data_IF_681898366286
#
_entry.id   IF_681898366286
#
_cell.length_a   1.000
_cell.length_b   1.000
_cell.length_c   1.000
_cell.angle_alpha   90.00
_cell.angle_beta   90.00
_cell.angle_gamma   90.00
#
_symmetry.space_group_name_H-M   'P 1'
#
loop_
_entity.id
_entity.type
_entity.pdbx_description
1 polymer ?
#
# COMPACT_ATOMS: atom_id res chain seq x y z
N UNK A 1 14.12 -8.61 3.52
CA UNK A 1 15.07 -9.20 2.34
C UNK A 1 16.22 -9.76 2.42
N UNK A 2 17.12 -8.49 2.91
CA UNK A 2 18.85 -9.09 3.97
C UNK A 2 18.68 -10.28 3.94
N UNK A 3 18.09 -10.92 4.92
CA UNK A 3 17.88 -12.56 5.42
C UNK A 3 18.24 -13.52 4.19
N UNK A 4 16.89 -12.98 3.36
CA UNK A 4 16.84 -13.60 2.07
C UNK A 4 17.85 -14.00 1.05
N UNK A 5 18.57 -12.83 1.00
CA UNK A 5 19.70 -12.67 0.12
C UNK A 5 20.78 -13.76 0.33
N UNK A 6 21.07 -13.38 1.98
CA UNK A 6 22.20 -14.01 2.51
C UNK A 6 22.34 -15.99 2.90
N UNK A 7 20.61 -16.46 2.78
CA UNK A 7 20.33 -17.48 2.59
C UNK A 7 20.29 -18.36 1.21
N UNK A 8 20.11 -17.59 0.06
CA UNK A 8 19.77 -17.72 -1.14
C UNK A 8 21.43 -18.03 -1.67
N UNK A 9 22.57 -16.76 -1.23
CA UNK A 9 23.47 -16.69 -1.45
C UNK A 9 24.73 -17.69 -1.37
N UNK A 10 25.16 -18.50 -2.86
CA UNK A 10 26.49 -19.53 -2.71
C UNK A 10 25.81 -20.84 -2.12
N UNK A 11 24.92 -21.17 -2.53
CA UNK A 11 24.29 -22.71 -1.89
C UNK A 11 23.71 -23.71 -3.04
N UNK A 12 24.18 -25.19 -2.33
CA UNK A 12 23.34 -25.75 -3.20
C UNK A 12 22.38 -26.20 -2.80
N UNK A 13 21.55 -26.65 -3.69
CA UNK A 13 20.01 -27.22 -3.00
C UNK A 13 19.09 -28.16 -4.33
N UNK A 14 18.52 -28.64 -4.09
CA UNK A 14 17.28 -29.53 -4.94
C UNK A 14 16.02 -28.72 -5.12
N UNK A 15 15.46 -29.07 -6.14
CA UNK A 15 14.42 -27.91 -6.58
C UNK A 15 13.75 -28.54 -7.92
N UNK A 16 12.39 -28.98 -7.54
CA UNK A 16 11.88 -30.05 -8.76
C UNK A 16 12.64 -31.28 -9.09
N UNK A 17 13.30 -31.90 -7.82
CA UNK A 17 13.93 -33.10 -8.10
C UNK A 17 15.06 -32.85 -8.90
N UNK A 18 16.11 -31.32 -9.12
CA UNK A 18 17.05 -31.38 -9.63
C UNK A 18 17.90 -30.99 -9.21
N UNK A 19 19.63 -31.07 -9.07
CA UNK A 19 20.13 -30.55 -7.93
C UNK A 19 20.78 -28.87 -8.71
N UNK A 20 20.96 -28.06 -8.20
CA UNK A 20 20.70 -26.54 -8.49
C UNK A 20 22.41 -26.17 -7.53
N UNK A 21 22.93 -25.12 -7.83
CA UNK A 21 23.84 -24.40 -7.08
C UNK A 21 23.07 -22.75 -7.51
N UNK A 22 23.46 -21.59 -6.48
CA UNK A 22 23.71 -20.56 -6.98
C UNK A 22 24.51 -19.54 -6.50
N UNK A 23 24.98 -18.84 -7.40
CA UNK A 23 26.34 -17.64 -7.15
C UNK A 23 25.70 -16.71 -6.31
N UNK A 24 26.02 -15.52 -6.10
CA UNK A 24 25.92 -14.39 -4.99
C UNK A 24 24.67 -14.06 -5.13
N UNK A 25 23.90 -13.63 -3.73
CA UNK A 25 22.41 -13.13 -4.54
C UNK A 25 22.22 -11.42 -4.18
N UNK A 26 21.78 -10.56 -5.12
CA UNK A 26 22.07 -9.12 -5.03
C UNK A 26 20.18 -8.74 -4.85
N UNK A 27 20.29 -7.52 -4.64
CA UNK A 27 19.34 -6.61 -4.82
C UNK A 27 19.40 -5.66 -5.90
N UNK A 28 18.35 -5.77 -7.24
CA UNK A 28 18.51 -5.17 -8.00
C UNK A 28 18.63 -3.59 -8.00
N UNK A 29 19.06 -2.47 -8.13
CA UNK A 29 19.40 -1.43 -7.52
C UNK A 29 18.81 -0.14 -8.60
N UNK A 30 17.98 0.98 -8.23
CA UNK A 30 17.46 1.88 -9.46
C UNK A 30 19.05 2.80 -8.73
N UNK A 31 19.47 3.78 -9.60
CA UNK A 31 20.35 5.23 -9.79
C UNK A 31 19.24 6.41 -9.54
N UNK A 32 19.52 6.83 -8.75
CA UNK A 32 18.91 8.41 -8.05
C UNK A 32 17.43 8.30 -7.65
N UNK A 33 16.74 9.01 -7.15
CA UNK A 33 15.06 9.28 -6.37
C UNK A 33 14.33 8.92 -7.19
N UNK A 34 13.07 8.35 -6.69
CA UNK A 34 11.92 7.43 -6.79
C UNK A 34 12.08 6.27 -6.28
N UNK A 35 10.63 5.67 -6.73
CA UNK A 35 10.91 3.67 -6.44
C UNK A 35 11.49 2.92 -6.48
N UNK A 36 11.36 1.82 -5.87
CA UNK A 36 12.48 0.45 -6.45
C UNK A 36 11.75 -0.38 -7.07
N UNK A 37 12.78 -0.85 -7.42
CA UNK A 37 12.51 -2.09 -8.42
C UNK A 37 12.31 -3.34 -7.75
N UNK A 38 10.58 -3.88 -8.08
CA UNK A 38 9.90 -4.93 -7.38
C UNK A 38 10.73 -6.18 -7.16
N UNK A 39 12.12 -6.65 -7.95
CA UNK A 39 12.67 -7.53 -7.28
C UNK A 39 13.31 -7.66 -5.95
N UNK A 40 13.71 -7.73 -5.31
CA UNK A 40 14.06 -7.87 -3.91
C UNK A 40 15.62 -8.59 -3.57
N UNK A 41 15.07 -9.76 -4.61
CA UNK A 41 16.40 -10.67 -4.94
C UNK A 41 16.74 -11.27 -6.15
N UNK A 42 17.76 -11.00 -6.49
CA UNK A 42 17.91 -11.54 -7.90
C UNK A 42 19.30 -12.66 -7.70
N UNK A 43 19.23 -13.63 -7.88
CA UNK A 43 19.86 -14.78 -8.05
C UNK A 43 20.47 -15.18 -9.58
N UNK A 44 20.97 -15.89 -10.01
CA UNK A 44 21.50 -17.07 -10.94
C UNK A 44 21.41 -18.23 -10.16
N UNK A 45 20.71 -19.24 -10.71
CA UNK A 45 20.82 -20.75 -10.11
C UNK A 45 21.12 -21.35 -11.37
N UNK A 46 21.98 -22.24 -11.40
CA UNK A 46 23.04 -23.16 -12.30
C UNK A 46 22.64 -24.89 -12.10
N UNK A 47 21.88 -24.91 -13.13
CA UNK A 47 22.26 -26.63 -12.82
C UNK A 47 23.06 -27.79 -12.73
N UNK A 48 23.24 -28.44 -11.94
CA UNK A 48 24.53 -29.44 -11.91
C UNK A 48 24.56 -30.11 -12.89
N UNK A 49 23.44 -30.80 -13.43
CA UNK A 49 24.02 -31.94 -14.39
C UNK A 49 24.02 -31.47 -15.95
N UNK A 50 23.91 -30.32 -16.43
CA UNK A 50 23.71 -29.71 -17.58
C UNK A 50 24.40 -28.35 -17.81
N UNK A 51 24.91 -27.67 -16.60
CA UNK A 51 25.05 -26.16 -16.44
C UNK A 51 24.33 -25.11 -17.30
N UNK A 52 22.86 -25.21 -17.08
CA UNK A 52 22.08 -24.55 -17.91
C UNK A 52 21.49 -23.04 -15.89
N UNK A 53 21.70 -22.26 -16.39
CA UNK A 53 21.30 -21.29 -15.82
C UNK A 53 20.22 -20.79 -15.96
N UNK A 54 19.57 -20.01 -15.33
CA UNK A 54 18.53 -19.75 -14.55
C UNK A 54 18.45 -18.46 -13.79
N UNK A 55 17.64 -17.51 -14.04
CA UNK A 55 17.30 -15.95 -13.20
C UNK A 55 16.30 -16.38 -12.36
N UNK A 56 16.86 -16.39 -11.29
CA UNK A 56 15.60 -16.42 -10.04
C UNK A 56 15.71 -14.93 -9.79
N UNK A 57 14.76 -14.37 -10.11
CA UNK A 57 13.93 -12.72 -9.26
C UNK A 57 12.86 -12.81 -8.20
N UNK A 58 12.87 -12.47 -7.28
CA UNK A 58 11.60 -13.04 -6.45
C UNK A 58 12.04 -11.83 -5.99
N UNK A 59 10.25 -11.09 -5.70
CA UNK A 59 9.71 -10.19 -4.76
C UNK A 59 9.15 -10.99 -3.31
N UNK A 60 9.77 -9.87 -2.62
CA UNK A 60 9.85 -10.43 -1.17
C UNK A 60 8.37 -9.31 -0.34
N UNK A 61 7.64 -10.54 0.47
CA UNK A 61 6.51 -10.02 1.13
C UNK A 61 6.67 -10.86 2.22
N UNK A 62 6.41 -10.22 3.75
CA UNK A 62 5.75 -10.44 4.94
C UNK A 62 4.48 -11.12 4.58
N UNK A 63 3.94 -12.27 5.32
CA UNK A 63 2.32 -12.51 5.37
C UNK A 63 1.93 -11.54 5.98
N UNK A 64 2.20 -10.40 6.78
CA UNK A 64 1.22 -9.39 7.50
C UNK A 64 1.33 -8.17 6.38
N UNK A 65 2.12 -8.20 5.39
CA UNK A 65 2.58 -6.84 4.72
C UNK A 65 1.46 -7.36 3.29
N UNK A 66 0.73 -6.90 3.43
CA UNK A 66 -0.44 -6.72 2.35
C UNK A 66 -0.39 -6.34 1.09
N UNK A 67 0.01 -5.08 1.65
CA UNK A 67 0.25 -3.73 0.37
C UNK A 67 1.51 -4.45 -0.94
N UNK A 68 0.70 -4.62 -2.18
CA UNK A 68 1.78 -4.31 -2.92
C UNK A 68 1.78 -3.30 -3.87
N UNK A 69 1.27 -2.14 -4.16
CA UNK A 69 0.85 -1.07 -3.93
C UNK A 69 0.61 -0.34 -2.85
N UNK A 70 1.52 0.57 -2.20
CA UNK A 70 1.13 1.38 -0.54
C UNK A 70 1.42 2.81 -1.38
N UNK A 71 0.46 3.55 -1.15
CA UNK A 71 -0.03 4.78 -1.08
C UNK A 71 -0.16 5.55 -2.89
N UNK A 72 -1.02 4.97 -3.38
CA UNK A 72 -1.41 5.23 -4.74
C UNK A 72 -1.45 6.93 -5.35
N UNK A 73 -0.96 7.71 -5.62
CA UNK A 73 -0.83 9.18 -6.18
C UNK A 73 -1.55 8.72 -7.47
N UNK A 74 -2.26 10.48 -7.91
CA UNK A 74 -2.71 10.74 -9.35
C UNK A 74 -1.63 10.00 -10.19
N UNK A 75 -0.42 10.30 -10.24
CA UNK A 75 0.69 10.07 -11.71
C UNK A 75 0.52 8.69 -11.23
N UNK A 76 0.98 7.79 -10.00
CA UNK A 76 1.00 6.27 -10.24
C UNK A 76 -0.35 5.63 -10.84
N UNK A 77 -1.48 6.20 -10.14
CA UNK A 77 -2.84 5.86 -10.46
C UNK A 77 -3.22 5.57 -11.92
N UNK A 78 -2.70 7.07 -13.06
CA UNK A 78 -2.64 6.88 -14.40
C UNK A 78 -1.76 6.04 -15.30
N UNK A 79 -0.74 5.96 -14.25
CA UNK A 79 0.42 4.67 -14.66
C UNK A 79 -0.15 3.61 -15.12
N UNK A 80 -0.79 2.98 -14.08
CA UNK A 80 -1.61 1.74 -13.64
C UNK A 80 -3.00 1.13 -14.24
N UNK A 81 -3.62 2.31 -14.59
CA UNK A 81 -4.78 2.40 -14.92
C UNK A 81 -5.31 3.21 -16.25
N UNK A 82 -4.44 3.67 -16.97
CA UNK A 82 -4.15 4.51 -17.78
C UNK A 82 -5.20 5.53 -17.53
N UNK A 83 -5.79 6.73 -19.11
CA UNK A 83 -6.67 7.31 -19.43
C UNK A 83 -7.97 7.40 -17.97
N UNK A 84 -8.43 6.07 -18.03
CA UNK A 84 -9.88 5.78 -17.39
C UNK A 84 -9.54 5.97 -15.76
N UNK A 85 -8.54 6.18 -15.04
CA UNK A 85 -8.23 5.39 -14.06
C UNK A 85 -9.22 6.39 -13.09
N UNK A 86 -9.45 7.48 -13.18
CA UNK A 86 -10.36 8.11 -12.00
C UNK A 86 -11.89 7.08 -12.18
N UNK A 87 -12.57 6.82 -13.71
CA UNK A 87 -13.66 6.13 -13.43
C UNK A 87 -13.72 5.21 -13.02
N UNK A 88 -12.09 3.87 -13.02
CA UNK A 88 -12.02 3.03 -12.41
C UNK A 88 -11.86 2.92 -11.02
N UNK A 89 -11.47 4.24 -10.38
CA UNK A 89 -11.26 4.09 -8.96
C UNK A 89 -12.73 4.24 -8.96
N UNK A 90 -13.07 5.40 -9.26
CA UNK A 90 -14.98 5.86 -8.86
C UNK A 90 -15.84 4.32 -8.90
N UNK A 91 -15.60 3.60 -9.81
CA UNK A 91 -16.79 2.57 -9.78
C UNK A 91 -16.44 1.53 -8.43
N UNK A 92 -15.24 1.55 -8.23
CA UNK A 92 -14.66 0.89 -7.12
C UNK A 92 -15.22 1.35 -5.92
N UNK A 93 -15.03 2.34 -5.75
CA UNK A 93 -15.79 3.48 -4.31
C UNK A 93 -17.07 3.45 -4.21
N UNK A 94 -17.42 3.31 -5.86
CA UNK A 94 -19.28 2.68 -5.65
C UNK A 94 -19.42 1.18 -4.84
N UNK A 95 -19.02 0.47 -5.06
CA UNK A 95 -19.03 -0.90 -4.50
C UNK A 95 -18.96 -0.74 -3.17
N UNK A 96 -17.98 -0.23 -2.33
CA UNK A 96 -18.34 0.23 -0.60
C UNK A 96 -18.56 1.84 -0.15
N UNK A 97 -19.74 2.29 -1.03
CA UNK A 97 -19.65 3.90 -0.36
C UNK A 97 -20.36 3.38 0.70
N UNK A 98 -21.66 2.08 0.98
CA UNK A 98 -22.23 2.43 1.91
C UNK A 98 -21.52 2.14 3.06
N UNK A 99 -19.97 1.43 2.88
CA UNK A 99 -19.30 1.02 3.65
C UNK A 99 -18.94 1.87 4.55
N UNK A 100 -17.72 2.92 3.82
CA UNK A 100 -17.65 4.39 4.36
C UNK A 100 -18.01 4.96 4.80
N UNK A 101 -19.50 5.45 4.19
CA UNK A 101 -21.06 6.12 4.97
C UNK A 101 -20.66 5.75 6.37
N UNK A 102 -20.60 4.64 6.68
CA UNK A 102 -20.83 4.31 8.00
C UNK A 102 -19.45 3.98 9.23
N UNK A 103 -18.28 3.84 8.57
CA UNK A 103 -17.20 4.82 8.96
C UNK A 103 -17.13 5.56 9.93
N UNK A 104 -16.51 5.61 11.70
CA UNK A 104 -16.57 6.88 12.14
C UNK A 104 -15.32 7.62 11.76
N UNK A 105 -16.18 8.85 11.93
CA UNK A 105 -15.06 10.03 11.24
C UNK A 105 -14.55 11.06 12.33
N UNK A 106 -14.69 10.56 13.34
CA UNK A 106 -13.71 11.04 14.83
C UNK A 106 -14.06 9.85 16.07
N UNK A 107 -12.97 10.18 16.66
CA UNK A 107 -12.91 8.93 17.48
C UNK A 107 -12.62 9.38 19.06
N UNK A 108 -13.62 9.42 19.61
CA UNK A 108 -13.76 10.07 21.33
C UNK A 108 -12.66 9.07 21.88
N UNK A 109 -12.59 7.60 21.72
CA UNK A 109 -11.82 7.02 22.40
C UNK A 109 -11.03 6.09 21.44
N UNK A 110 -9.79 5.53 22.02
CA UNK A 110 -9.08 4.58 21.08
C UNK A 110 -9.64 3.53 20.50
N UNK A 111 -9.42 3.60 19.44
CA UNK A 111 -9.99 1.90 18.35
C UNK A 111 -8.82 1.19 17.64
N UNK A 112 -8.28 0.09 18.57
CA UNK A 112 -7.09 -0.38 18.25
C UNK A 112 -5.97 0.56 17.90
N UNK A 113 -5.30 0.68 16.21
CA UNK A 113 -4.30 1.57 16.21
C UNK A 113 -4.48 2.97 15.91
N UNK A 114 -6.31 3.44 16.16
CA UNK A 114 -6.38 4.70 15.77
C UNK A 114 -6.85 5.10 17.20
N UNK A 115 -6.16 6.40 17.69
CA UNK A 115 -5.96 7.17 19.13
C UNK A 115 -7.60 8.08 19.12
N UNK A 116 -7.46 8.29 20.28
CA UNK A 116 -8.32 9.38 20.94
C UNK A 116 -7.83 10.37 20.17
N UNK A 117 -8.76 11.30 19.91
CA UNK A 117 -8.54 12.61 19.40
C UNK A 117 -8.62 12.36 17.71
N UNK A 118 -8.97 11.64 17.34
CA UNK A 118 -8.08 11.46 15.82
C UNK A 118 -9.56 11.77 14.96
N UNK A 119 -9.33 12.66 13.85
CA UNK A 119 -10.12 13.21 13.03
C UNK A 119 -9.51 12.60 11.53
N UNK A 120 -10.54 11.85 10.99
CA UNK A 120 -10.25 11.55 9.80
C UNK A 120 -10.38 12.44 8.42
N UNK A 121 -9.61 12.89 7.60
CA UNK A 121 -9.05 13.27 6.48
C UNK A 121 -10.14 12.98 5.64
N UNK A 122 -9.88 11.77 5.30
CA UNK A 122 -10.72 11.03 3.99
C UNK A 122 -9.61 9.30 4.08
N UNK A 123 -10.00 8.58 2.76
CA UNK A 123 -9.08 7.40 2.21
C UNK A 123 -8.52 7.18 1.24
N UNK A 124 -7.20 6.98 1.71
CA UNK A 124 -6.44 6.55 0.22
C UNK A 124 -6.45 5.71 -0.10
N UNK A 125 -5.98 5.36 -1.47
CA UNK A 125 -6.28 4.57 -2.51
C UNK A 125 -4.46 3.09 -2.05
N UNK A 126 -4.98 1.99 -1.99
CA UNK A 126 -3.97 1.22 -2.12
C UNK A 126 -4.23 -0.07 -2.74
N UNK A 127 -3.41 -1.06 -3.15
CA UNK A 127 -3.50 -2.72 -3.53
C UNK A 127 -3.09 -3.20 -2.80
N UNK A 128 -3.73 -4.42 -2.35
CA UNK A 128 -3.07 -5.35 -1.23
C UNK A 128 -3.35 -6.86 -2.06
N UNK A 129 -2.38 -8.03 -1.31
CA UNK A 129 -2.28 -9.31 -2.14
C UNK A 129 -3.35 -9.83 -0.64
N UNK A 130 -3.93 -10.69 -1.42
CA UNK A 130 -4.99 -11.53 -0.85
C UNK A 130 -5.87 -10.61 0.09
N UNK A 131 -6.26 -9.60 -0.21
CA UNK A 131 -6.70 -8.33 0.82
C UNK A 131 -8.03 -9.30 1.67
N UNK A 132 -8.11 -8.78 3.15
CA UNK A 132 -8.85 -9.10 4.11
C UNK A 132 -9.65 -7.88 4.31
N UNK A 133 -9.12 -6.47 3.76
CA UNK A 133 -10.17 -5.42 4.29
C UNK A 133 -11.31 -5.40 4.14
N UNK A 134 -12.21 -5.14 5.07
CA UNK A 134 -13.82 -4.42 5.12
C UNK A 134 -14.13 -3.65 3.72
N UNK A 135 -13.24 -3.01 3.55
CA UNK A 135 -13.69 -1.57 2.58
C UNK A 135 -12.03 -2.22 0.80
N UNK A 136 -12.17 -3.47 1.10
CA UNK A 136 -11.20 -4.12 -0.55
C UNK A 136 -12.78 -4.23 -1.58
N UNK A 137 -12.06 -4.19 -2.77
CA UNK A 137 -12.99 -4.69 -3.86
C UNK A 137 -11.65 -5.28 -5.02
N UNK A 138 -12.54 -6.30 -5.21
CA UNK A 138 -11.64 -7.15 -6.60
C UNK A 138 -10.26 -6.34 -7.49
N UNK A 139 -10.09 -6.60 -8.07
CA UNK A 139 -9.12 -5.94 -9.08
C UNK A 139 -8.76 -6.64 -10.09
N UNK A 140 -9.03 -6.30 -11.77
CA UNK A 140 -9.16 -6.78 -12.71
C UNK A 140 -7.66 -7.92 -12.94
N UNK A 141 -7.59 -8.80 -13.36
CA UNK A 141 -6.35 -9.75 -13.69
C UNK A 141 -5.19 -9.00 -14.32
N UNK A 142 -5.87 -8.14 -15.58
CA UNK A 142 -4.87 -7.40 -16.03
C UNK A 142 -4.20 -6.45 -15.93
N UNK A 143 -4.93 -5.37 -14.73
CA UNK A 143 -3.82 -4.52 -13.71
C UNK A 143 -3.28 -5.28 -12.40
N UNK A 144 -3.92 -6.57 -11.99
CA UNK A 144 -2.99 -7.98 -11.46
C UNK A 144 -1.47 -7.55 -12.16
N UNK A 145 -1.72 -8.42 -13.28
CA UNK A 145 -0.31 -8.44 -13.77
C UNK A 145 0.46 -7.26 -14.17
N UNK A 146 0.04 -6.24 -14.54
CA UNK A 146 1.05 -5.25 -14.43
C UNK A 146 1.49 -4.68 -13.22
N UNK A 147 0.81 -4.53 -11.89
CA UNK A 147 1.24 -4.84 -10.65
C UNK A 147 2.34 -5.41 -10.16
N UNK A 148 1.94 -6.69 -10.94
CA UNK A 148 3.01 -7.43 -10.52
C UNK A 148 4.23 -7.81 -11.26
N UNK A 149 4.35 -7.07 -12.13
CA UNK A 149 5.60 -7.69 -13.57
C UNK A 149 6.31 -6.09 -13.59
N UNK A 150 5.52 -5.07 -13.50
CA UNK A 150 6.19 -3.81 -13.80
C UNK A 150 6.34 -3.70 -15.27
N UNK A 151 5.60 -4.54 -16.04
CA UNK A 151 6.22 -4.42 -17.74
C UNK A 151 6.05 -3.16 -18.45
N UNK A 152 5.43 -2.34 -17.79
CA UNK A 152 5.14 -0.95 -18.70
C UNK A 152 5.27 0.13 -17.83
N UNK A 153 6.33 -0.32 -16.18
CA UNK A 153 7.19 0.86 -15.84
C UNK A 153 7.72 1.51 -16.67
N UNK A 154 8.26 2.67 -16.35
CA UNK A 154 9.78 3.06 -16.95
C UNK A 154 10.68 2.11 -17.12
N UNK A 155 11.55 1.83 -17.94
CA UNK A 155 12.46 1.06 -18.32
C UNK A 155 13.63 1.19 -17.00
N UNK A 156 13.59 1.98 -16.56
CA UNK A 156 14.88 2.79 -15.11
C UNK A 156 14.27 1.42 -14.01
N UNK A 157 12.99 1.33 -13.86
CA UNK A 157 12.39 0.16 -13.19
C UNK A 157 12.61 -1.32 -13.35
N UNK A 158 13.20 -1.75 -14.83
CA UNK A 158 13.12 -2.69 -15.39
C UNK A 158 14.23 -3.81 -15.25
N UNK A 159 15.29 -2.61 -15.78
CA UNK A 159 16.33 -2.77 -16.02
C UNK A 159 17.02 -2.08 -15.36
N UNK A 160 17.18 -2.66 -14.18
CA UNK A 160 18.09 -2.35 -13.17
C UNK A 160 19.22 -2.77 -12.63
N UNK A 161 20.67 -1.96 -12.39
CA UNK A 161 22.15 -2.47 -12.00
C UNK A 161 21.63 -3.57 -11.03
N UNK A 162 22.48 -4.56 -11.52
CA UNK A 162 22.54 -5.95 -10.77
C UNK A 162 23.78 -5.96 -10.46
N UNK A 163 24.67 -5.71 -8.95
CA UNK A 163 26.32 -5.27 -8.63
C UNK A 163 27.08 -4.83 -9.73
N UNK A 164 26.75 -3.66 -10.06
CA UNK A 164 27.01 -2.64 -10.93
C UNK A 164 26.60 -2.79 -12.31
N UNK A 165 26.06 -3.92 -12.97
CA UNK A 165 25.97 -4.34 -14.35
C UNK A 165 24.64 -4.12 -14.77
N UNK A 166 24.12 -3.51 -15.24
CA UNK A 166 22.57 -3.15 -15.83
C UNK A 166 21.59 -4.97 -16.90
N UNK A 167 21.17 -5.30 -16.44
CA UNK A 167 20.32 -6.36 -16.37
C UNK A 167 19.16 -6.27 -16.62
N UNK A 168 19.01 -6.76 -18.23
CA UNK A 168 17.64 -6.64 -18.62
C UNK A 168 16.15 -7.57 -18.07
N UNK A 169 15.41 -6.62 -17.59
CA UNK A 169 14.33 -7.24 -16.56
C UNK A 169 14.75 -7.89 -15.37
N UNK A 170 15.75 -7.50 -14.57
CA UNK A 170 16.24 -7.88 -13.54
C UNK A 170 15.51 -7.21 -12.78
N UNK A 171 14.89 -6.21 -12.63
CA UNK A 171 14.04 -5.38 -11.91
C UNK A 171 12.36 -6.20 -11.90
N UNK A 172 12.18 -7.04 -13.06
CA UNK A 172 11.05 -7.92 -13.07
C UNK A 172 11.03 -9.21 -12.45
N UNK A 173 10.59 -9.04 -11.41
CA UNK A 173 10.36 -10.59 -10.46
C UNK A 173 9.73 -11.73 -11.57
N UNK A 174 10.06 -12.66 -11.19
CA UNK A 174 8.97 -14.20 -11.84
C UNK A 174 8.62 -14.85 -10.41
N UNK A 175 9.17 -14.61 -9.25
CA UNK A 175 8.56 -15.25 -8.43
C UNK A 175 8.07 -14.56 -6.97
N UNK A 176 7.44 -14.98 -6.26
CA UNK A 176 6.81 -14.29 -4.72
C UNK A 176 7.37 -15.32 -3.63
N UNK A 177 7.88 -14.98 -2.68
CA UNK A 177 8.19 -15.28 -1.35
C UNK A 177 7.55 -14.45 -0.15
N UNK A 178 6.20 -15.37 0.12
CA UNK A 178 5.78 -14.45 1.41
C UNK A 178 5.50 -15.51 2.30
N UNK A 179 6.62 -14.95 3.26
CA UNK A 179 7.05 -15.71 4.80
C UNK A 179 7.31 -14.12 5.85
N UNK A 180 7.11 -14.54 7.03
CA UNK A 180 7.82 -13.68 7.86
C UNK A 180 9.28 -13.91 7.94
N UNK A 181 10.71 -13.29 8.49
CA UNK A 181 11.75 -13.53 8.74
C UNK A 181 11.90 -14.96 9.38
N UNK A 182 11.51 -15.22 10.19
CA UNK A 182 11.60 -16.24 11.43
C UNK A 182 10.87 -17.35 10.73
N UNK A 183 10.78 -17.45 9.72
CA UNK A 183 9.49 -18.43 8.75
C UNK A 183 10.44 -19.44 8.10
N UNK A 184 11.85 -19.00 7.77
CA UNK A 184 12.57 -19.35 6.89
C UNK A 184 14.21 -19.36 7.19
N UNK A 185 15.26 -20.53 6.93
CA UNK A 185 16.64 -20.70 7.78
C UNK A 185 17.20 -21.34 7.06
N UNK A 186 16.54 -21.57 5.38
CA UNK A 186 17.45 -22.62 4.86
C UNK A 186 16.83 -22.27 3.12
N UNK A 187 17.98 -22.14 1.97
CA UNK A 187 17.62 -22.45 0.94
C UNK A 187 16.40 -23.07 0.37
N UNK A 188 16.59 -24.33 1.08
CA UNK A 188 15.32 -25.18 0.62
C UNK A 188 13.99 -25.06 0.92
N UNK A 189 14.02 -23.94 2.45
CA UNK A 189 12.75 -23.54 2.76
C UNK A 189 12.50 -22.29 1.76
N UNK A 190 13.17 -21.34 1.16
CA UNK A 190 12.70 -20.44 0.36
C UNK A 190 11.92 -21.30 -1.30
N UNK A 191 12.77 -22.44 -1.80
CA UNK A 191 12.67 -22.50 -3.11
C UNK A 191 11.38 -23.38 -2.96
N UNK A 192 11.30 -24.20 -1.83
CA UNK A 192 9.59 -24.91 -1.85
C UNK A 192 8.45 -23.92 -1.44
N UNK A 193 8.97 -22.79 -1.02
CA UNK A 193 7.37 -21.74 -0.78
C UNK A 193 7.60 -20.97 -2.06
N UNK A 194 8.52 -20.52 -3.02
CA UNK A 194 8.30 -19.80 -4.27
C UNK A 194 7.30 -20.10 -4.95
N UNK A 195 6.51 -19.13 -5.09
CA UNK A 195 5.51 -19.29 -5.90
C UNK A 195 5.64 -18.22 -6.93
N UNK A 196 5.22 -18.99 -8.53
CA UNK A 196 5.36 -18.06 -10.32
C UNK A 196 4.57 -16.79 -10.01
N UNK A 197 4.96 -15.86 -10.11
CA UNK A 197 4.28 -14.67 -10.39
C UNK A 197 2.66 -14.95 -11.50
N UNK A 198 3.23 -15.97 -12.69
CA UNK A 198 1.72 -16.46 -12.94
C UNK A 198 0.51 -16.93 -12.07
N UNK A 199 1.07 -17.39 -11.17
CA UNK A 199 0.18 -18.45 -10.45
C UNK A 199 -0.73 -17.19 -9.37
N UNK A 200 0.31 -16.68 -8.80
CA UNK A 200 -0.32 -15.73 -7.80
C UNK A 200 -1.07 -14.62 -8.81
N UNK A 201 -0.77 -14.53 -10.14
CA UNK A 201 -1.63 -13.44 -10.64
C UNK A 201 -3.01 -14.46 -10.89
N UNK A 202 -3.15 -15.59 -11.33
CA UNK A 202 -4.52 -16.45 -12.00
C UNK A 202 -5.03 -16.88 -10.56
N UNK A 203 -4.87 -16.57 -9.54
CA UNK A 203 -5.63 -16.35 -8.14
C UNK A 203 -6.29 -15.39 -7.73
N UNK A 204 -6.64 -14.56 -8.57
CA UNK A 204 -7.45 -13.00 -8.17
C UNK A 204 -7.14 -12.14 -7.12
N UNK A 205 -5.75 -12.77 -6.97
CA UNK A 205 -5.12 -12.32 -5.08
C UNK A 205 -5.05 -10.94 -5.24
N UNK A 206 -5.26 -9.81 -6.11
CA UNK A 206 -5.42 -8.41 -5.51
C UNK A 206 -6.82 -7.71 -5.47
N UNK A 207 -6.78 -6.76 -4.37
CA UNK A 207 -7.88 -6.10 -3.99
C UNK A 207 -7.36 -4.75 -4.01
N UNK A 208 -8.03 -3.98 -4.39
CA UNK A 208 -8.44 -2.37 -3.89
C UNK A 208 -8.43 -2.17 -2.22
N UNK A 209 -7.56 -1.48 -1.75
CA UNK A 209 -7.75 -1.17 -0.17
C UNK A 209 -8.07 0.73 -0.02
N UNK A 210 -9.21 0.83 0.85
CA UNK A 210 -9.28 2.36 0.79
C UNK A 210 -8.67 2.42 2.65
N UNK A 211 -7.70 3.11 2.70
CA UNK A 211 -6.55 3.01 4.47
C UNK A 211 -7.43 4.56 4.66
N UNK A 212 -7.57 4.33 5.91
CA UNK A 212 -7.80 5.73 6.65
C UNK A 212 -6.64 6.86 7.02
N UNK A 213 -7.02 7.85 6.15
CA UNK A 213 -5.78 8.90 6.85
C UNK A 213 -6.49 9.69 7.81
N UNK A 214 -5.89 9.48 8.98
CA UNK A 214 -6.34 10.32 9.92
C UNK A 214 -5.32 11.59 10.38
N UNK A 215 -5.80 12.46 11.02
CA UNK A 215 -5.02 13.52 11.79
C UNK A 215 -5.55 13.07 13.41
N UNK A 216 -4.57 13.70 14.58
CA UNK A 216 -4.92 13.82 15.71
C UNK A 216 -4.51 14.63 16.43
N UNK A 217 -5.68 15.59 16.43
CA UNK A 217 -6.03 16.93 16.96
C UNK A 217 -5.20 17.18 18.65
N UNK A 218 -5.05 15.61 19.20
CA UNK A 218 -4.52 16.04 20.79
C UNK A 218 -3.18 16.20 20.25
N UNK A 219 -2.36 15.36 19.61
CA UNK A 219 -1.03 15.52 19.11
C UNK A 219 -0.48 16.98 18.05
N UNK A 220 -1.10 17.33 17.44
CA UNK A 220 -1.23 18.28 16.08
C UNK A 220 -0.32 17.57 15.13
N UNK A 221 -0.75 16.11 15.27
CA UNK A 221 -0.10 14.70 13.82
C UNK A 221 -0.95 14.29 13.01
N UNK A 222 -0.17 14.34 12.03
CA UNK A 222 -0.68 13.94 10.81
C UNK A 222 -0.22 12.32 10.45
N UNK A 223 -0.88 11.11 11.11
CA UNK A 223 -0.10 10.23 10.43
C UNK A 223 0.03 10.07 8.83
N UNK A 224 1.52 8.91 8.82
CA UNK A 224 1.39 8.45 7.69
C UNK A 224 2.38 9.28 6.55
N UNK A 225 2.77 10.42 7.27
CA UNK A 225 3.36 11.20 6.37
C UNK A 225 2.41 12.54 5.66
N UNK A 226 2.95 14.07 5.08
CA UNK A 226 2.14 15.01 4.44
C UNK A 226 2.20 14.18 3.14
N UNK A 227 0.88 15.05 2.47
CA UNK A 227 0.44 14.79 1.19
C UNK A 227 0.66 14.16 0.81
N UNK A 228 -0.45 13.12 1.21
CA UNK A 228 -1.78 11.83 0.65
C UNK A 228 -2.69 12.26 -0.12
N UNK A 229 -2.66 11.47 -1.71
CA UNK A 229 -3.52 12.09 -2.15
C UNK A 229 -5.10 11.01 -1.82
N UNK A 230 -6.30 11.52 -1.62
CA UNK A 230 -6.75 11.08 -1.57
C UNK A 230 -8.06 10.25 -2.24
N UNK A 231 -8.24 9.49 -1.68
CA UNK A 231 -9.55 8.27 -3.43
C UNK A 231 -10.89 8.98 -2.41
N UNK A 232 -11.33 9.28 -1.15
CA UNK A 232 -12.34 9.52 -0.65
C UNK A 232 -11.96 10.99 0.46
N UNK A 233 -11.46 11.97 -0.23
CA UNK A 233 -11.83 13.14 0.56
C UNK A 233 -12.84 13.47 1.47
N UNK A 234 -12.70 14.12 2.85
CA UNK A 234 -13.31 14.62 3.93
C UNK A 234 -13.78 16.30 3.66
N UNK A 235 -14.72 16.56 3.66
CA UNK A 235 -14.91 18.10 3.52
C UNK A 235 -15.19 18.35 4.42
N UNK A 236 -14.62 18.78 5.75
CA UNK A 236 -15.13 19.61 6.89
C UNK A 236 -15.21 21.39 7.04
N UNK A 237 -16.46 21.86 7.13
CA UNK A 237 -16.95 22.86 7.31
C UNK A 237 -18.19 22.96 8.34
N UNK A 238 -18.42 24.14 8.49
CA UNK A 238 -19.35 24.66 9.79
C UNK A 238 -20.57 24.85 9.04
N UNK A 239 -21.54 24.45 9.61
CA UNK A 239 -23.08 24.81 8.95
C UNK A 239 -24.00 24.71 10.15
N UNK A 240 -25.01 26.04 10.12
CA UNK A 240 -25.74 26.36 11.01
C UNK A 240 -24.81 26.06 12.65
N UNK A 241 -23.65 26.66 13.02
CA UNK A 241 -22.94 26.72 13.95
C UNK A 241 -22.46 25.36 14.36
N UNK A 242 -22.50 24.33 13.95
CA UNK A 242 -22.12 22.90 14.14
C UNK A 242 -21.37 22.68 13.14
N UNK A 243 -20.11 21.90 13.61
CA UNK A 243 -19.17 20.60 12.42
C UNK A 243 -19.87 19.87 11.43
N UNK A 244 -19.63 19.77 10.58
CA UNK A 244 -20.26 18.53 9.44
C UNK A 244 -19.35 18.38 9.03
N UNK A 245 -19.41 16.59 8.04
CA UNK A 245 -18.43 16.29 7.45
C UNK A 245 -19.19 15.90 6.01
N UNK A 246 -18.93 16.10 5.16
CA UNK A 246 -19.14 15.76 3.48
C UNK A 246 -18.19 15.04 3.16
N UNK A 247 -18.44 13.56 2.66
CA UNK A 247 -17.85 12.49 1.98
C UNK A 247 -17.60 13.02 0.58
N UNK A 248 -16.22 13.42 -0.32
CA UNK A 248 -16.58 13.52 -1.94
C UNK A 248 -15.96 12.11 -2.34
N UNK A 249 -16.94 11.68 -3.26
CA UNK A 249 -16.73 10.49 -3.95
C UNK A 249 -16.88 10.52 -5.66
N UNK A 250 -16.45 11.58 -6.12
CA UNK A 250 -16.45 11.94 -7.74
C UNK A 250 -15.12 12.96 -7.78
N UNK A 251 -14.08 12.77 -6.99
CA UNK A 251 -12.61 13.39 -6.97
C UNK A 251 -11.78 12.80 -6.70
N UNK A 252 -11.66 11.38 -6.97
CA UNK A 252 -10.30 10.51 -6.50
C UNK A 252 -9.11 11.28 -7.02
N UNK A 253 -8.38 11.28 -5.75
CA UNK A 253 -7.11 11.42 -5.62
C UNK A 253 -6.75 12.73 -6.36
N UNK A 254 -7.55 13.83 -6.47
CA UNK A 254 -7.74 15.31 -6.72
C UNK A 254 -7.26 15.77 -5.31
N UNK A 255 -7.67 15.75 -4.09
CA UNK A 255 -6.87 16.18 -2.82
C UNK A 255 -6.43 15.40 -2.16
N UNK A 256 -5.01 16.07 -2.14
CA UNK A 256 -4.88 15.77 -0.74
C UNK A 256 -4.87 15.64 0.86
N UNK A 257 -4.45 14.93 1.72
CA UNK A 257 -4.67 15.20 2.98
C UNK A 257 -4.00 16.58 3.77
N UNK A 258 -3.05 16.79 3.02
CA UNK A 258 -2.86 18.72 3.73
C UNK A 258 -3.77 19.33 3.48
N UNK A 259 -4.71 19.38 2.21
CA UNK A 259 -5.32 19.96 2.10
C UNK A 259 -7.04 20.07 3.01
N UNK A 260 -6.86 18.80 2.74
CA UNK A 260 -8.07 18.78 3.60
C UNK A 260 -7.51 19.00 5.32
N UNK A 261 -6.44 18.72 5.95
CA UNK A 261 -6.20 19.29 7.28
C UNK A 261 -6.03 20.69 7.14
N UNK A 262 -5.83 21.74 6.09
CA UNK A 262 -5.99 22.78 6.77
C UNK A 262 -7.28 23.44 6.45
N UNK A 263 -8.42 22.75 5.57
CA UNK A 263 -9.98 23.47 5.64
C UNK A 263 -10.50 22.61 7.16
N UNK A 264 -10.23 21.56 7.79
CA UNK A 264 -10.04 21.32 9.16
C UNK A 264 -9.66 22.51 10.14
N UNK A 265 -8.58 22.91 9.80
CA UNK A 265 -8.08 23.91 10.90
C UNK A 265 -8.42 25.02 10.92
N UNK A 266 -8.78 25.14 9.61
CA UNK A 266 -9.95 26.67 9.33
C UNK A 266 -11.41 26.46 9.95
N UNK A 267 -11.74 25.47 10.38
CA UNK A 267 -13.24 25.08 10.84
C UNK A 267 -12.37 25.22 12.59
N UNK A 268 -11.60 24.40 12.87
CA UNK A 268 -11.04 24.47 14.30
C UNK A 268 -11.12 26.10 14.71
N UNK A 269 -10.27 26.41 13.85
CA UNK A 269 -9.62 28.06 14.25
C UNK A 269 -11.39 28.84 14.80
N UNK A 270 -12.10 29.10 13.35
CA UNK A 270 -13.41 29.50 13.43
C UNK A 270 -14.24 29.65 14.81
N UNK A 271 -14.38 28.15 15.31
CA UNK A 271 -15.09 27.73 16.66
C UNK A 271 -13.77 28.00 18.22
N UNK A 272 -13.04 28.12 18.07
CA UNK A 272 -12.14 28.32 19.04
C UNK A 272 -11.56 27.31 19.00
N UNK A 273 -11.52 26.25 18.61
CA UNK A 273 -11.28 25.20 19.20
C UNK A 273 -9.52 24.87 19.08
N UNK A 274 -8.97 24.77 20.12
CA UNK A 274 -7.48 24.79 20.12
C UNK A 274 -6.85 22.90 19.77
N UNK A 275 -5.64 22.91 18.79
CA UNK A 275 -5.20 21.88 19.10
C UNK A 275 -4.04 21.06 19.51
N UNK A 276 -3.26 20.26 19.77
CA UNK A 276 -2.31 19.70 20.56
C UNK A 276 -2.61 19.44 21.78
N UNK A 277 -1.94 19.58 22.82
CA UNK A 277 -2.43 19.26 24.42
C UNK A 277 -3.29 20.09 24.86
N UNK A 278 -4.07 21.25 24.32
CA UNK A 278 -5.27 21.71 24.81
C UNK A 278 -6.45 21.29 24.25
N UNK A 279 -6.63 20.61 23.18
CA UNK A 279 -7.33 19.89 22.41
C UNK A 279 -8.23 18.99 23.12
N UNK A 280 -9.87 20.09 23.08
CA UNK A 280 -10.50 18.89 24.33
C UNK A 280 -11.70 18.11 23.32
N UNK A 281 -11.36 17.06 23.64
CA UNK A 281 -11.99 15.96 22.95
C UNK A 281 -13.93 16.25 23.33
N UNK A 282 -14.61 16.97 24.05
CA UNK A 282 -15.54 16.53 24.43
C UNK A 282 -16.48 17.94 24.02
N UNK A 283 -15.82 18.98 23.78
CA UNK A 283 -15.56 19.92 23.39
C UNK A 283 -15.83 20.23 22.03
N UNK A 284 -14.87 19.63 20.96
CA UNK A 284 -15.33 19.35 19.93
C UNK A 284 -16.28 18.05 19.61
N UNK A 285 -16.77 17.37 20.28
CA UNK A 285 -17.88 16.27 20.00
C UNK A 285 -19.32 17.01 20.00
N UNK A 286 -19.65 18.09 21.48
CA UNK A 286 -20.49 18.84 20.94
C UNK A 286 -20.95 19.68 20.34
N UNK A 287 -19.78 20.05 19.69
CA UNK A 287 -20.04 21.02 18.27
C UNK A 287 -20.12 20.19 16.72
N UNK A 288 -20.13 18.60 16.99
CA UNK A 288 -20.41 18.16 15.77
C UNK A 288 -21.88 18.09 15.50
N UNK A 289 -22.13 17.70 14.38
CA UNK A 289 -23.58 17.43 13.38
C UNK A 289 -24.17 15.92 14.38
N UNK A 290 -24.79 16.24 14.51
CA UNK A 290 -25.17 14.15 15.26
C UNK A 290 -25.38 13.41 13.52
N UNK A 291 -25.25 13.79 12.71
CA UNK A 291 -25.20 12.99 11.00
C UNK A 291 -23.64 12.42 11.25
N UNK A 292 -22.67 13.11 12.00
CA UNK A 292 -21.32 12.74 12.45
C UNK A 292 -20.65 11.57 13.01
N UNK A 293 -20.62 10.16 12.43
CA UNK A 293 -20.49 9.25 12.94
C UNK A 293 -18.87 9.17 13.85
N UNK A 294 -19.35 9.00 14.82
CA UNK A 294 -18.35 8.94 16.17
C UNK A 294 -18.16 7.65 16.99
N UNK A 295 -16.81 7.15 17.36
CA UNK A 295 -16.12 6.09 17.65
C UNK A 295 -16.03 6.51 19.80
N UNK A 296 -16.85 5.33 20.54
CA UNK A 296 -17.81 4.68 19.99
C UNK A 296 -18.61 5.32 19.90
N UNK A 297 -20.22 4.19 19.03
CA UNK A 297 -21.52 5.06 18.66
C UNK A 297 -21.92 5.34 20.36
N UNK A 298 -22.38 6.49 20.42
CA UNK A 298 -23.37 6.68 21.48
C UNK A 298 -24.51 6.20 21.35
#
# INVERSE_FOLDING_TARGET
EEKLRRVISDKSFTWNGKKFTTGKAYKPEKKGSGGECKTDCFVIATRVSDKKEQEIKITYKKENASFIENKIRYGRAKTIFGDDWSETIKKQIIQIKKKLQNEPLFYLERDRKTKKGSIKLGWRYEMEVNGTRPLGTPIEQKIAKYVWENKNGNQEYRNCPVNGEKIKNSGVPNFAFIRNAENFNSIDDVFLNLIPISSVIKNGSITSAFTAQNYNAIRDYQGGGNKRDLSVPIDWSIKNGEITAKLNFDQPLEFNSNIQLEKLRVVLKELDIPVGKSFNVNRFYEKLNPKVIVFPKL
#
